data_IF_543117640881
#
_entry.id   IF_543117640881
#
_cell.length_a   1.000
_cell.length_b   1.000
_cell.length_c   1.000
_cell.angle_alpha   90.00
_cell.angle_beta   90.00
_cell.angle_gamma   90.00
#
_symmetry.space_group_name_H-M   'P 1'
#
loop_
_entity.id
_entity.type
_entity.pdbx_description
1 polymer ?
#
# COMPACT_ATOMS: atom_id res chain seq x y z
N UNK A 1 -18.70 60.31 29.85
CA UNK A 1 -18.93 59.24 30.25
C UNK A 1 -19.75 58.44 28.38
N UNK A 2 -18.91 57.75 27.68
CA UNK A 2 -19.38 56.89 26.16
C UNK A 2 -17.76 56.69 26.29
N UNK A 3 -18.19 55.15 26.14
CA UNK A 3 -17.18 54.10 25.85
C UNK A 3 -17.02 53.80 24.39
N UNK A 4 -15.55 54.02 23.96
CA UNK A 4 -15.51 53.51 22.79
C UNK A 4 -14.83 52.22 22.75
N UNK A 5 -15.23 50.95 21.98
CA UNK A 5 -14.33 49.59 22.09
C UNK A 5 -13.01 49.95 20.77
N UNK A 6 -12.26 49.65 21.38
CA UNK A 6 -10.80 49.29 20.72
C UNK A 6 -11.04 48.10 20.38
N UNK A 7 -11.08 48.67 18.72
CA UNK A 7 -10.76 47.37 17.49
C UNK A 7 -9.07 46.70 17.71
N UNK A 8 -8.57 45.72 18.44
CA UNK A 8 -7.89 44.77 17.52
C UNK A 8 -7.92 44.33 16.74
N UNK A 9 -6.53 44.47 15.26
CA UNK A 9 -6.97 43.56 14.51
C UNK A 9 -6.54 41.85 14.56
N UNK A 10 -7.77 41.40 13.81
CA UNK A 10 -7.37 40.20 13.24
C UNK A 10 -6.00 39.86 12.32
N UNK A 11 -4.78 39.39 13.20
CA UNK A 11 -4.20 38.81 12.21
C UNK A 11 -4.37 37.58 11.81
N UNK A 12 -4.84 37.32 10.36
CA UNK A 12 -4.76 36.54 9.97
C UNK A 12 -3.67 35.73 9.89
N UNK A 13 -2.86 34.74 10.99
CA UNK A 13 -2.15 33.48 11.17
C UNK A 13 -2.31 32.98 10.10
N UNK A 14 -1.65 32.45 9.18
CA UNK A 14 -1.93 31.19 8.69
C UNK A 14 -0.90 29.77 9.35
N UNK A 15 -1.68 29.00 10.23
CA UNK A 15 -1.68 27.97 10.79
C UNK A 15 -0.91 26.85 9.38
N UNK A 16 0.27 27.16 9.06
CA UNK A 16 1.07 25.98 8.16
C UNK A 16 0.95 24.85 9.06
N UNK A 17 0.34 23.55 8.71
CA UNK A 17 -0.17 22.83 9.83
C UNK A 17 1.28 21.94 9.52
N UNK A 18 1.97 21.11 10.07
CA UNK A 18 3.49 20.79 10.22
C UNK A 18 3.35 19.77 9.44
N UNK A 19 2.39 18.94 8.88
CA UNK A 19 2.65 17.52 8.55
C UNK A 19 3.00 18.57 6.84
N UNK A 20 2.87 18.82 6.12
CA UNK A 20 3.37 19.67 4.70
C UNK A 20 4.99 19.76 4.89
N UNK A 21 5.39 20.07 5.93
CA UNK A 21 6.97 20.17 5.55
C UNK A 21 7.47 18.86 5.90
N UNK A 22 6.93 17.64 5.33
CA UNK A 22 7.43 16.22 5.59
C UNK A 22 7.67 15.57 4.05
N UNK A 23 6.51 16.12 3.12
CA UNK A 23 6.25 15.67 1.96
C UNK A 23 7.40 16.18 0.68
N UNK A 24 7.96 17.71 0.94
CA UNK A 24 8.69 18.42 0.04
C UNK A 24 10.22 18.37 0.28
N UNK A 25 10.45 17.00 1.08
CA UNK A 25 11.94 16.30 1.21
C UNK A 25 12.40 15.72 -0.16
N UNK A 26 13.42 16.22 -1.00
CA UNK A 26 14.01 15.49 -2.04
C UNK A 26 14.51 13.82 -1.02
N UNK A 27 14.76 12.89 -2.04
CA UNK A 27 14.67 11.62 -1.63
C UNK A 27 16.56 11.80 -0.99
N UNK A 28 16.31 11.36 0.25
CA UNK A 28 18.26 11.54 1.06
C UNK A 28 18.82 10.71 0.11
N UNK A 29 19.63 10.32 -0.90
CA UNK A 29 20.73 9.44 -1.29
C UNK A 29 20.65 8.38 0.11
N UNK A 30 20.61 6.38 -0.79
CA UNK A 30 20.86 5.64 0.47
C UNK A 30 22.33 5.92 1.56
N UNK A 31 22.46 6.08 2.32
CA UNK A 31 23.31 6.18 3.02
C UNK A 31 24.54 5.08 2.29
N UNK A 32 25.39 5.46 2.65
CA UNK A 32 26.50 4.61 1.23
C UNK A 32 26.90 2.98 1.57
N UNK A 33 26.09 2.21 2.50
CA UNK A 33 26.40 0.91 2.90
C UNK A 33 24.45 0.25 3.37
N UNK A 34 23.56 0.73 3.24
CA UNK A 34 22.32 0.31 3.46
C UNK A 34 21.26 0.27 2.65
N UNK A 35 20.11 -0.13 2.80
CA UNK A 35 19.21 0.03 1.84
C UNK A 35 18.03 1.54 2.04
N UNK A 36 17.33 1.55 0.88
CA UNK A 36 16.31 2.68 1.27
C UNK A 36 15.20 1.91 2.28
N UNK A 37 14.49 2.72 2.82
CA UNK A 37 12.81 2.44 3.50
C UNK A 37 12.39 1.73 2.76
N UNK A 38 11.13 0.56 3.19
CA UNK A 38 9.92 0.37 2.71
C UNK A 38 8.85 1.30 2.79
N UNK A 39 8.57 1.56 1.49
CA UNK A 39 7.83 2.50 0.86
C UNK A 39 6.08 1.79 0.98
N UNK A 40 5.37 2.09 2.02
CA UNK A 40 4.15 1.55 2.69
C UNK A 40 3.50 2.49 1.80
N UNK A 41 2.59 2.36 0.93
CA UNK A 41 1.11 2.60 -0.01
C UNK A 41 0.10 2.54 0.67
N UNK A 42 -0.76 3.39 1.43
CA UNK A 42 -2.10 3.75 0.86
C UNK A 42 -2.84 3.70 -0.24
N UNK A 43 -3.83 2.85 -0.89
CA UNK A 43 -4.93 3.14 -1.57
C UNK A 43 -5.79 3.26 -1.62
N UNK A 44 -6.75 4.59 -1.90
CA UNK A 44 -8.33 4.83 -1.03
C UNK A 44 -9.12 4.17 -2.55
N UNK A 45 -9.52 3.57 -2.65
CA UNK A 45 -10.34 3.23 -3.60
C UNK A 45 -12.29 3.36 -3.65
N UNK A 46 -12.71 3.99 -4.68
CA UNK A 46 -13.79 4.68 -4.99
C UNK A 46 -14.48 3.63 -6.17
N UNK A 47 -15.04 2.39 -5.60
CA UNK A 47 -15.73 1.66 -6.90
C UNK A 47 -16.52 2.23 -7.63
N UNK A 48 -17.18 2.09 -8.51
CA UNK A 48 -18.80 2.00 -9.33
C UNK A 48 -19.66 2.29 -8.04
N UNK A 49 -21.07 2.77 -8.09
CA UNK A 49 -21.96 2.03 -7.70
C UNK A 49 -23.17 1.86 -8.41
N UNK A 50 -23.80 0.61 -8.39
CA UNK A 50 -24.64 0.47 -9.12
C UNK A 50 -25.06 1.19 -10.16
N UNK A 51 -25.45 1.28 -11.39
CA UNK A 51 -26.24 1.68 -12.56
C UNK A 51 -27.44 2.08 -12.34
N UNK A 52 -27.90 0.81 -12.14
CA UNK A 52 -29.98 1.32 -11.75
C UNK A 52 -29.65 1.88 -10.85
N UNK A 53 -29.16 1.80 -9.75
CA UNK A 53 -29.77 2.87 -8.38
C UNK A 53 -30.09 4.29 -8.72
N UNK A 54 -31.43 5.06 -8.62
CA UNK A 54 -31.92 6.16 -8.98
C UNK A 54 -31.08 7.36 -8.45
N UNK A 55 -31.49 8.39 -8.85
CA UNK A 55 -30.49 9.60 -8.70
C UNK A 55 -30.16 9.95 -7.61
N UNK A 56 -31.44 9.92 -7.04
CA UNK A 56 -31.36 10.31 -5.36
C UNK A 56 -30.38 9.28 -4.41
N UNK A 57 -30.61 8.09 -4.57
CA UNK A 57 -29.51 7.12 -4.32
C UNK A 57 -28.45 7.11 -4.42
N UNK A 58 -28.15 7.80 -5.73
CA UNK A 58 -26.39 7.95 -6.29
C UNK A 58 -26.20 9.43 -5.80
N UNK A 59 -26.90 10.44 -5.12
CA UNK A 59 -26.09 11.20 -4.76
C UNK A 59 -26.41 10.64 -2.76
N UNK A 60 -27.07 10.05 -2.19
CA UNK A 60 -26.91 9.38 -0.85
C UNK A 60 -25.49 8.39 -0.68
N UNK A 61 -25.42 7.88 -1.60
CA UNK A 61 -24.21 7.19 -1.71
C UNK A 61 -22.78 8.13 -1.85
N UNK A 62 -22.81 8.92 -2.66
CA UNK A 62 -22.09 9.91 -2.63
C UNK A 62 -21.84 10.69 -1.67
N UNK A 63 -22.88 11.07 -0.67
CA UNK A 63 -22.29 11.45 0.71
C UNK A 63 -21.80 10.80 1.56
N UNK A 64 -22.32 9.39 1.85
CA UNK A 64 -21.70 8.85 2.72
C UNK A 64 -20.17 8.64 2.29
N UNK A 65 -20.05 8.62 1.10
CA UNK A 65 -18.71 8.16 0.73
C UNK A 65 -17.50 9.03 1.09
N UNK A 66 -18.30 10.14 0.62
CA UNK A 66 -17.56 11.62 1.28
C UNK A 66 -17.31 11.45 2.52
N UNK A 67 -18.38 11.41 3.54
CA UNK A 67 -18.22 11.46 5.03
C UNK A 67 -16.55 9.86 5.62
N UNK A 68 -17.18 8.86 4.41
CA UNK A 68 -16.00 7.91 5.06
C UNK A 68 -14.44 8.35 4.49
N UNK A 69 -14.56 9.04 3.28
CA UNK A 69 -13.19 9.61 2.71
C UNK A 69 -12.54 10.76 3.81
N UNK A 70 -13.55 11.25 4.47
CA UNK A 70 -13.19 12.26 5.19
C UNK A 70 -12.58 11.96 7.16
N UNK A 71 -13.37 10.97 7.12
CA UNK A 71 -12.85 10.03 8.42
C UNK A 71 -11.38 9.44 8.24
N UNK A 72 -11.37 8.36 6.89
CA UNK A 72 -9.66 8.22 6.79
C UNK A 72 -8.54 8.91 6.36
N UNK A 73 -9.32 10.42 6.08
CA UNK A 73 -8.59 10.92 5.98
C UNK A 73 -7.55 11.96 7.34
N UNK A 74 -9.18 12.29 8.33
CA UNK A 74 -8.61 12.27 9.61
C UNK A 74 -7.48 11.58 10.75
N UNK A 75 -8.03 10.38 10.53
CA UNK A 75 -6.88 8.79 10.88
C UNK A 75 -5.42 8.97 10.01
N UNK A 76 -5.31 8.93 8.70
CA UNK A 76 -4.05 9.05 7.80
C UNK A 76 -3.40 9.89 8.46
N UNK A 77 -3.96 11.29 8.58
CA UNK A 77 -3.04 12.77 9.11
C UNK A 77 -2.49 12.54 10.28
N UNK A 78 -3.23 11.68 11.55
CA UNK A 78 -2.56 11.71 12.26
C UNK A 78 -1.38 10.93 12.43
N UNK A 79 -1.14 10.20 11.78
CA UNK A 79 -0.17 9.04 10.99
C UNK A 79 0.82 10.03 10.25
N UNK A 80 0.91 10.79 10.14
CA UNK A 80 1.39 11.54 8.41
C UNK A 80 1.08 10.60 7.31
N UNK A 81 0.70 9.73 7.57
CA UNK A 81 0.05 8.49 5.97
C UNK A 81 -0.59 9.53 4.94
N UNK A 82 0.09 9.85 3.56
CA UNK A 82 -0.27 10.16 2.18
C UNK A 82 -1.18 9.20 1.60
N UNK A 83 -2.42 9.78 1.42
CA UNK A 83 -3.39 9.08 0.88
C UNK A 83 -3.36 8.80 -0.60
N UNK A 84 -3.38 7.70 -1.35
CA UNK A 84 -3.16 7.24 -2.99
C UNK A 84 -4.48 7.43 -3.44
N UNK A 85 -5.50 7.97 -4.09
CA UNK A 85 -6.73 8.19 -4.36
C UNK A 85 -7.28 7.62 -5.58
N UNK A 86 -7.83 6.43 -5.80
CA UNK A 86 -8.74 5.72 -6.78
C UNK A 86 -9.65 5.86 -7.35
N UNK A 87 -10.41 6.91 -7.93
CA UNK A 87 -11.81 6.90 -7.68
C UNK A 87 -12.62 6.71 -9.58
N UNK A 88 -14.43 6.11 -9.79
CA UNK A 88 -14.52 5.39 -10.46
C UNK A 88 -15.23 7.02 -11.31
N UNK A 89 -15.36 6.56 -12.29
CA UNK A 89 -16.37 7.75 -13.16
C UNK A 89 -17.03 7.70 -12.88
N UNK A 90 -18.21 7.61 -12.17
CA UNK A 90 -19.60 7.90 -11.56
C UNK A 90 -19.15 8.81 -10.17
N UNK A 91 -18.53 8.48 -9.89
CA UNK A 91 -17.98 9.12 -8.37
C UNK A 91 -17.59 10.53 -8.42
N UNK A 92 -16.17 10.88 -9.68
CA UNK A 92 -15.80 11.64 -10.05
C UNK A 92 -17.13 13.16 -10.50
N UNK A 93 -17.54 12.02 -11.22
CA UNK A 93 -18.78 12.80 -12.06
C UNK A 93 -19.64 13.67 -10.65
N UNK A 94 -20.28 13.69 -10.09
CA UNK A 94 -20.96 13.70 -9.20
C UNK A 94 -19.78 14.80 -8.31
N UNK A 95 -18.65 14.54 -7.99
CA UNK A 95 -17.70 15.92 -7.70
C UNK A 95 -17.87 16.69 -8.58
N UNK A 96 -17.62 16.55 -10.02
CA UNK A 96 -18.00 18.05 -11.22
C UNK A 96 -19.81 18.49 -11.08
N UNK A 97 -20.33 18.28 -10.52
CA UNK A 97 -21.98 18.11 -10.85
C UNK A 97 -22.53 18.87 -9.98
N UNK A 98 -21.63 18.64 -8.48
CA UNK A 98 -21.80 19.51 -7.16
C UNK A 98 -22.24 20.76 -7.43
N UNK A 99 -23.61 21.62 -6.88
CA UNK A 99 -24.04 22.91 -7.19
C UNK A 99 -23.29 23.80 -6.82
N UNK A 100 -22.23 23.52 -5.42
CA UNK A 100 -21.41 24.27 -5.07
C UNK A 100 -19.94 24.47 -5.95
N UNK A 101 -19.71 23.61 -7.09
CA UNK A 101 -18.54 23.84 -7.65
C UNK A 101 -17.50 23.69 -7.19
N UNK A 102 -16.48 24.41 -7.29
CA UNK A 102 -14.80 24.38 -6.32
C UNK A 102 -15.18 24.99 -4.78
N UNK A 103 -16.15 24.66 -4.04
CA UNK A 103 -16.66 25.65 -3.02
C UNK A 103 -17.20 24.07 -2.49
N UNK A 104 -17.98 22.65 -2.96
CA UNK A 104 -18.41 21.47 -3.08
C UNK A 104 -17.63 21.10 -2.20
N UNK A 105 -18.06 19.82 -1.32
CA UNK A 105 -17.33 19.24 -0.64
C UNK A 105 -16.51 17.75 -1.43
N UNK A 106 -17.23 17.17 -2.35
CA UNK A 106 -15.70 16.61 -2.96
C UNK A 106 -15.03 17.14 -3.62
N UNK A 107 -14.85 18.82 -4.15
CA UNK A 107 -14.24 19.58 -4.67
C UNK A 107 -12.61 19.40 -3.13
N UNK A 108 -13.32 19.90 -2.39
CA UNK A 108 -12.62 19.87 -0.93
C UNK A 108 -11.87 19.01 -0.76
N UNK A 109 -12.88 17.56 -0.54
CA UNK A 109 -12.00 16.52 -0.21
C UNK A 109 -10.73 16.32 -1.50
N UNK A 110 -10.84 16.44 -2.86
CA UNK A 110 -9.83 16.41 -3.41
C UNK A 110 -8.85 16.80 -3.27
N UNK A 111 -8.86 18.39 -2.71
CA UNK A 111 -7.77 19.05 -2.42
C UNK A 111 -6.88 18.50 -1.64
N UNK A 112 -7.99 18.31 -0.17
CA UNK A 112 -7.11 17.41 1.17
C UNK A 112 -6.05 16.63 0.45
N UNK A 113 -7.48 15.49 -0.08
CA UNK A 113 -5.77 14.05 -0.42
C UNK A 113 -4.68 15.03 -1.10
N UNK A 114 -4.89 15.61 -2.11
CA UNK A 114 -3.39 16.07 -3.30
C UNK A 114 -2.81 17.12 -2.37
N UNK A 115 -3.01 17.69 -0.99
CA UNK A 115 -2.08 18.66 -0.31
C UNK A 115 -1.51 17.17 0.34
N UNK A 116 -2.05 15.98 0.73
CA UNK A 116 -1.14 15.01 1.76
C UNK A 116 -0.38 13.95 0.92
N UNK A 117 -0.88 13.76 -0.74
CA UNK A 117 0.37 12.79 -1.23
C UNK A 117 0.24 13.27 -2.50
N UNK A 118 -0.14 14.43 -3.35
CA UNK A 118 -0.46 14.90 -4.61
C UNK A 118 0.08 13.71 -5.76
N UNK A 119 -1.46 13.52 -5.17
CA UNK A 119 -1.33 12.09 -6.44
C UNK A 119 -3.22 12.00 -6.42
N UNK A 120 -3.58 11.74 -7.56
CA UNK A 120 -4.85 11.48 -7.64
C UNK A 120 -5.06 10.81 -9.10
N UNK A 121 -6.15 9.14 -8.51
CA UNK A 121 -5.69 8.47 -10.22
C UNK A 121 -7.73 7.86 -9.74
N UNK A 122 -7.97 7.43 -11.05
CA UNK A 122 -8.67 6.56 -11.77
C UNK A 122 -8.87 5.35 -11.22
N UNK A 123 -9.66 4.78 -11.31
CA UNK A 123 -10.15 3.41 -11.11
C UNK A 123 -11.56 3.03 -12.10
N UNK A 124 -11.58 2.02 -13.08
CA UNK A 124 -12.56 1.55 -14.46
C UNK A 124 -12.45 0.28 -14.30
N UNK A 125 -13.73 -0.33 -13.66
CA UNK A 125 -14.26 -1.14 -13.83
C UNK A 125 -14.80 -1.35 -15.09
N UNK A 126 -16.00 -1.60 -15.90
CA UNK A 126 -16.25 -1.99 -17.21
C UNK A 126 -17.31 -1.26 -17.48
N UNK A 127 -17.37 -0.01 -16.59
CA UNK A 127 -18.39 1.12 -17.12
C UNK A 127 -18.03 2.26 -17.75
N UNK A 128 -18.56 2.47 -18.82
CA UNK A 128 -18.17 3.86 -19.48
C UNK A 128 -19.53 5.07 -19.60
N UNK A 129 -19.49 6.37 -19.92
CA UNK A 129 -20.15 7.56 -20.01
C UNK A 129 -21.20 7.25 -21.06
N UNK A 130 -22.82 6.65 -21.14
CA UNK A 130 -23.53 7.41 -22.20
C UNK A 130 -24.34 8.82 -21.97
N UNK A 131 -24.33 8.98 -20.26
CA UNK A 131 -25.72 10.18 -20.87
C UNK A 131 -24.81 10.87 -19.25
N UNK A 132 -25.65 12.10 -18.26
CA UNK A 132 -25.62 11.95 -17.31
C UNK A 132 -26.09 11.47 -16.20
N UNK A 133 -25.03 11.19 -15.08
CA UNK A 133 -25.04 9.85 -14.11
C UNK A 133 -25.46 8.96 -15.15
N UNK A 134 -25.22 8.40 -16.12
CA UNK A 134 -25.68 7.14 -16.89
C UNK A 134 -24.54 6.78 -17.27
N UNK A 135 -23.87 5.22 -16.33
CA UNK A 135 -22.65 4.57 -16.38
C UNK A 135 -22.74 3.22 -16.97
N UNK A 136 -23.38 2.86 -18.11
CA UNK A 136 -24.10 1.71 -17.80
C UNK A 136 -22.63 0.55 -18.27
N UNK A 137 -22.52 -0.59 -17.93
CA UNK A 137 -21.02 -1.64 -17.97
C UNK A 137 -21.42 -1.95 -19.69
N UNK A 138 -19.82 -2.70 -20.09
CA UNK A 138 -19.65 -3.82 -21.20
C UNK A 138 -19.19 -4.57 -20.74
N UNK A 139 -19.21 -4.74 -19.56
CA UNK A 139 -18.81 -6.18 -18.93
C UNK A 139 -17.34 -6.46 -18.84
N UNK A 140 -16.86 -7.95 -18.13
CA UNK A 140 -15.05 -7.84 -18.49
C UNK A 140 -15.12 -8.54 -19.91
N UNK A 141 -15.66 -8.70 -20.56
CA UNK A 141 -15.41 -9.28 -22.07
C UNK A 141 -15.21 -8.04 -22.55
N UNK A 142 -14.78 -7.12 -22.46
CA UNK A 142 -15.01 -5.99 -23.38
C UNK A 142 -13.80 -5.91 -24.20
N UNK A 143 -13.66 -5.32 -25.28
CA UNK A 143 -12.61 -5.68 -26.34
C UNK A 143 -11.86 -4.63 -25.85
N UNK A 144 -10.77 -4.35 -26.94
CA UNK A 144 -9.45 -3.05 -26.85
C UNK A 144 -10.46 -1.99 -27.22
N UNK A 145 -11.44 -1.50 -27.77
CA UNK A 145 -12.02 0.05 -28.07
C UNK A 145 -13.04 -0.09 -27.29
N UNK A 146 -13.49 -0.84 -26.22
CA UNK A 146 -14.61 -0.65 -25.43
C UNK A 146 -13.90 -0.21 -24.39
N UNK A 147 -13.12 -1.53 -24.06
CA UNK A 147 -11.71 -0.74 -22.54
C UNK A 147 -11.39 0.50 -23.44
N UNK A 148 -10.39 0.90 -23.99
CA UNK A 148 -10.23 2.02 -24.30
C UNK A 148 -11.45 3.12 -24.29
N UNK A 149 -12.88 3.07 -24.64
CA UNK A 149 -13.29 4.13 -24.03
C UNK A 149 -13.89 4.36 -22.25
N UNK A 150 -14.10 3.14 -21.99
CA UNK A 150 -14.10 3.04 -20.62
C UNK A 150 -12.90 3.74 -19.72
N UNK A 151 -11.66 3.54 -20.32
CA UNK A 151 -10.45 4.56 -19.83
C UNK A 151 -10.44 5.63 -20.04
N UNK A 152 -10.83 6.04 -21.50
CA UNK A 152 -11.25 8.02 -21.56
C UNK A 152 -12.24 8.29 -20.84
N UNK A 153 -13.33 7.66 -20.17
CA UNK A 153 -14.48 8.27 -19.67
C UNK A 153 -14.03 8.87 -18.62
N UNK A 154 -13.61 7.68 -17.85
CA UNK A 154 -13.01 7.57 -16.34
C UNK A 154 -12.38 8.88 -15.79
N UNK A 155 -10.91 8.79 -17.28
CA UNK A 155 -9.78 9.51 -17.02
C UNK A 155 -10.58 11.35 -17.68
N UNK A 156 -11.62 11.22 -18.20
CA UNK A 156 -12.31 13.15 -18.44
C UNK A 156 -12.84 12.97 -17.10
N UNK A 157 -13.73 12.01 -17.02
CA UNK A 157 -14.10 12.42 -15.30
C UNK A 157 -13.38 12.91 -14.65
N UNK A 158 -12.20 12.35 -13.92
CA UNK A 158 -10.96 12.63 -13.34
C UNK A 158 -10.42 13.95 -13.84
N UNK A 159 -10.32 14.28 -15.18
CA UNK A 159 -10.15 15.75 -15.21
C UNK A 159 -10.53 16.48 -14.74
N UNK A 160 -12.18 16.44 -15.41
CA UNK A 160 -13.04 17.75 -14.76
C UNK A 160 -13.21 17.35 -13.75
N UNK A 161 -13.17 16.40 -12.82
CA UNK A 161 -13.18 16.67 -10.97
C UNK A 161 -12.15 17.45 -10.37
N UNK A 162 -10.76 17.12 -11.12
CA UNK A 162 -9.89 18.22 -10.47
C UNK A 162 -9.89 19.52 -11.41
N UNK A 163 -10.49 20.17 -12.06
CA UNK A 163 -10.29 21.20 -12.72
C UNK A 163 -11.42 21.77 -11.72
N UNK A 164 -12.64 20.94 -11.80
CA UNK A 164 -13.70 22.16 -10.45
C UNK A 164 -12.97 22.34 -8.87
N UNK A 165 -12.13 21.25 -8.51
CA UNK A 165 -11.40 21.56 -7.18
C UNK A 165 -10.73 22.15 -6.99
N UNK A 166 -9.98 22.44 -8.17
CA UNK A 166 -8.67 23.90 -8.28
C UNK A 166 -9.73 24.72 -9.18
N UNK A 167 -10.49 25.06 -9.16
CA UNK A 167 -11.08 26.18 -10.13
C UNK A 167 -10.59 26.41 -11.35
N UNK A 168 -10.39 25.58 -12.06
CA UNK A 168 -9.93 25.29 -13.03
C UNK A 168 -8.14 25.52 -13.26
N UNK A 169 -7.48 26.15 -12.13
CA UNK A 169 -6.09 26.39 -11.99
C UNK A 169 -5.46 25.10 -11.09
N UNK A 170 -5.43 24.05 -11.43
CA UNK A 170 -4.56 23.32 -10.22
C UNK A 170 -2.96 23.61 -10.87
N UNK A 171 -2.57 22.92 -9.41
CA UNK A 171 -1.30 23.62 -9.15
C UNK A 171 -0.16 22.60 -9.59
N UNK A 172 -0.52 21.36 -10.61
CA UNK A 172 0.64 20.85 -11.27
C UNK A 172 -0.30 20.48 -12.43
N UNK A 173 0.69 20.44 -13.86
CA UNK A 173 -0.02 19.78 -14.87
C UNK A 173 -0.98 18.69 -14.66
N UNK A 174 -2.74 18.47 -15.04
CA UNK A 174 -3.19 17.15 -15.09
C UNK A 174 -2.41 15.77 -15.22
N UNK A 175 -1.57 15.78 -16.34
CA UNK A 175 -0.62 14.27 -16.30
C UNK A 175 0.27 14.12 -15.51
N UNK A 176 0.49 15.30 -14.83
CA UNK A 176 0.93 15.15 -13.30
C UNK A 176 0.51 14.76 -12.01
N UNK A 177 -0.75 14.83 -12.15
CA UNK A 177 -1.59 14.89 -11.00
C UNK A 177 -2.24 13.39 -11.10
N UNK A 178 -2.79 13.11 -12.24
CA UNK A 178 -3.52 12.33 -13.00
C UNK A 178 -2.94 11.06 -13.54
N UNK A 179 -1.59 10.61 -12.73
CA UNK A 179 -0.88 9.45 -13.82
C UNK A 179 -1.04 8.26 -12.59
N UNK A 180 -1.69 7.99 -11.87
CA UNK A 180 -2.14 6.90 -11.29
C UNK A 180 -3.61 6.31 -12.08
N UNK A 181 -3.67 4.48 -12.16
CA UNK A 181 -4.42 4.36 -12.82
C UNK A 181 -4.80 2.38 -12.17
N UNK A 182 -5.63 1.84 -11.86
CA UNK A 182 -6.34 0.93 -11.52
C UNK A 182 -7.49 0.56 -12.54
N UNK A 183 -7.46 -0.68 -12.60
CA UNK A 183 -8.18 -1.48 -13.94
C UNK A 183 -8.58 -2.51 -14.02
N UNK A 184 -10.00 -2.72 -14.47
CA UNK A 184 -10.41 -4.34 -14.70
C UNK A 184 -10.73 -4.65 -16.12
N UNK A 185 -10.71 -3.80 -16.73
CA UNK A 185 -10.46 -3.83 -18.20
C UNK A 185 -9.44 -3.42 -19.07
N UNK A 186 -9.22 -3.75 -19.90
CA UNK A 186 -9.01 -5.15 -20.90
C UNK A 186 -8.59 -5.90 -19.82
N UNK A 187 -8.77 -7.10 -19.88
CA UNK A 187 -8.63 -8.53 -19.06
C UNK A 187 -7.26 -8.71 -20.02
N UNK A 188 -6.88 -8.90 -20.32
CA UNK A 188 -6.24 -9.08 -22.10
C UNK A 188 -5.00 -7.82 -21.46
N UNK A 189 -3.37 -8.92 -20.63
CA UNK A 189 -2.35 -7.58 -20.38
C UNK A 189 -1.45 -6.88 -21.64
N UNK A 190 -1.77 -7.75 -22.58
CA UNK A 190 -1.36 -6.84 -23.78
C UNK A 190 -2.14 -5.43 -23.86
N UNK A 191 -2.89 -6.16 -24.37
CA UNK A 191 -4.07 -4.88 -24.57
C UNK A 191 -3.81 -3.50 -23.33
N UNK A 192 -3.71 -4.00 -22.21
CA UNK A 192 -4.01 -3.39 -20.95
C UNK A 192 -2.81 -2.45 -21.02
N UNK A 193 -1.57 -2.91 -21.43
CA UNK A 193 0.20 -2.27 -21.31
C UNK A 193 0.24 -1.40 -22.90
N UNK A 194 -0.72 -1.38 -23.71
CA UNK A 194 -1.03 -0.26 -25.13
C UNK A 194 -2.07 0.99 -24.50
N UNK A 195 -2.57 0.54 -23.53
CA UNK A 195 -3.54 1.68 -23.30
C UNK A 195 -3.14 2.09 -22.21
N UNK A 196 -2.01 2.14 -21.27
CA UNK A 196 -1.29 2.46 -19.66
C UNK A 196 -0.16 3.18 -20.67
N UNK A 197 0.18 3.33 -21.92
CA UNK A 197 0.84 3.88 -22.95
C UNK A 197 0.44 4.70 -23.47
N UNK A 198 -1.07 4.88 -24.01
CA UNK A 198 -2.13 5.74 -24.82
C UNK A 198 -2.28 6.73 -23.45
N UNK A 199 -2.67 6.08 -22.20
CA UNK A 199 -2.97 7.64 -21.65
C UNK A 199 -2.01 8.06 -20.91
N UNK A 200 -0.64 7.86 -20.99
CA UNK A 200 0.63 8.02 -20.12
C UNK A 200 0.22 7.93 -18.21
N UNK A 201 0.11 6.79 -17.82
CA UNK A 201 -0.43 6.57 -17.18
C UNK A 201 1.05 5.65 -16.20
N UNK A 202 1.55 6.51 -15.42
CA UNK A 202 2.87 5.90 -14.73
C UNK A 202 3.15 4.26 -14.50
N UNK A 203 2.30 4.52 -13.16
CA UNK A 203 1.59 3.87 -12.33
C UNK A 203 0.62 2.70 -12.43
N UNK A 204 0.96 1.03 -11.98
CA UNK A 204 -0.19 0.06 -12.30
C UNK A 204 -0.28 -0.15 -10.72
N UNK A 205 -1.55 -0.17 -10.27
CA UNK A 205 -1.89 -0.57 -8.75
C UNK A 205 -2.23 -2.09 -9.05
N UNK A 206 -1.37 -3.05 -7.93
CA UNK A 206 -2.13 -4.45 -7.25
C UNK A 206 -2.44 -5.06 -8.98
N UNK A 207 -2.39 -5.67 -9.68
CA UNK A 207 -2.91 -6.44 -10.45
C UNK A 207 -1.74 -7.09 -11.43
N UNK A 208 -2.11 -8.63 -11.31
CA UNK A 208 -1.53 -9.46 -12.15
C UNK A 208 -0.35 -10.34 -11.21
N UNK A 209 -0.10 -9.93 -9.82
CA UNK A 209 1.00 -10.51 -8.72
C UNK A 209 0.25 -11.80 -8.16
N UNK A 210 -1.45 -11.73 -8.04
CA UNK A 210 -2.10 -12.78 -7.32
C UNK A 210 -1.58 -14.29 -7.62
N UNK A 211 -0.81 -14.77 -8.78
CA UNK A 211 -0.05 -16.01 -8.77
C UNK A 211 1.51 -16.00 -7.76
N UNK A 212 2.36 -15.13 -7.49
CA UNK A 212 3.42 -15.14 -6.79
C UNK A 212 2.41 -15.26 -4.88
N UNK A 213 1.86 -14.22 -4.88
CA UNK A 213 0.83 -14.36 -3.43
C UNK A 213 0.45 -15.81 -3.47
N UNK A 214 -0.24 -16.31 -4.23
CA UNK A 214 -0.88 -18.03 -3.87
C UNK A 214 0.68 -18.85 -3.84
N UNK A 215 1.71 -18.60 -4.81
CA UNK A 215 2.43 -19.66 -5.10
C UNK A 215 3.66 -19.27 -3.47
N UNK A 216 3.72 -17.80 -2.65
CA UNK A 216 4.75 -18.22 -1.94
C UNK A 216 3.95 -17.24 -0.52
N UNK A 217 2.51 -17.06 -0.44
CA UNK A 217 2.09 -16.36 0.34
C UNK A 217 2.41 -15.17 0.92
N UNK A 218 2.88 -14.51 -0.04
CA UNK A 218 3.47 -12.71 0.04
C UNK A 218 3.58 -12.36 -1.01
N UNK A 219 2.77 -10.71 -1.18
CA UNK A 219 2.50 -10.09 -2.95
C UNK A 219 4.75 -9.60 -2.95
N UNK A 220 4.77 -9.35 -4.06
CA UNK A 220 6.36 -8.98 -4.54
C UNK A 220 6.62 -7.63 -3.90
N UNK A 221 7.48 -7.84 -3.64
CA UNK A 221 7.90 -6.26 -3.20
C UNK A 221 8.61 -5.55 -3.50
N UNK A 222 8.84 -5.52 -4.52
CA UNK A 222 9.73 -4.70 -5.62
C UNK A 222 9.31 -4.65 -6.56
N UNK A 223 9.05 -2.94 -6.53
CA UNK A 223 8.50 -2.39 -8.20
C UNK A 223 9.12 -2.79 -9.37
N UNK A 224 8.91 -2.93 -10.31
CA UNK A 224 8.92 -3.46 -11.72
C UNK A 224 8.14 -3.58 -12.61
N UNK A 225 8.70 -3.32 -13.89
CA UNK A 225 8.31 -3.29 -15.25
C UNK A 225 7.65 -4.44 -15.76
N UNK A 226 6.41 -4.59 -15.62
CA UNK A 226 5.72 -6.58 -15.93
C UNK A 226 5.79 -6.30 -17.47
N UNK A 227 6.55 -7.68 -18.26
CA UNK A 227 6.35 -8.00 -19.71
C UNK A 227 4.82 -8.19 -19.59
N UNK A 228 4.42 -7.16 -20.85
CA UNK A 228 3.42 -7.96 -21.32
C UNK A 228 2.86 -9.05 -21.66
N UNK A 229 1.56 -9.87 -21.30
CA UNK A 229 1.03 -11.09 -21.06
C UNK A 229 1.94 -11.56 -20.11
N UNK A 230 2.46 -11.61 -19.23
CA UNK A 230 3.28 -12.32 -17.84
C UNK A 230 4.40 -11.18 -16.61
N UNK A 231 2.68 -10.80 -15.97
CA UNK A 231 3.34 -9.88 -14.99
C UNK A 231 4.16 -10.14 -13.74
N UNK A 232 4.74 -11.34 -13.90
CA UNK A 232 5.66 -11.70 -12.77
C UNK A 232 6.75 -12.02 -13.56
N UNK A 233 7.38 -11.53 -14.89
CA UNK A 233 8.42 -11.11 -15.75
C UNK A 233 8.87 -10.12 -16.45
N UNK A 234 9.50 -9.39 -15.41
CA UNK A 234 10.23 -8.30 -15.81
C UNK A 234 10.99 -8.02 -17.17
N UNK A 235 10.45 -6.83 -17.74
CA UNK A 235 10.95 -6.24 -18.98
C UNK A 235 11.21 -4.68 -18.70
N UNK A 236 12.54 -4.41 -18.45
CA UNK A 236 13.15 -3.36 -17.80
C UNK A 236 12.52 -2.00 -19.40
N UNK A 237 12.23 -2.42 -20.51
CA UNK A 237 11.42 -1.37 -21.86
C UNK A 237 9.90 -1.73 -21.72
N UNK A 238 9.38 -1.85 -20.40
CA UNK A 238 7.92 -2.19 -20.58
C UNK A 238 7.82 -1.02 -19.89
N UNK A 239 6.53 -0.82 -20.06
CA UNK A 239 5.58 0.08 -19.59
C UNK A 239 3.60 -0.16 -19.15
N UNK A 240 3.60 0.08 -17.54
CA UNK A 240 3.69 0.80 -16.89
C UNK A 240 5.13 0.15 -15.57
N UNK A 241 5.01 0.59 -14.80
CA UNK A 241 5.64 0.38 -13.73
C UNK A 241 4.51 -0.28 -12.62
N UNK A 242 4.84 -1.26 -12.30
CA UNK A 242 4.15 -2.45 -10.74
C UNK A 242 4.51 -1.69 -9.55
N UNK A 243 3.28 -1.35 -8.95
CA UNK A 243 3.72 -1.29 -7.49
C UNK A 243 2.77 -2.33 -6.81
N UNK A 244 3.63 -2.90 -5.68
CA UNK A 244 2.87 -3.74 -5.00
C UNK A 244 1.72 -2.97 -4.09
N UNK A 245 0.28 -3.90 -4.60
CA UNK A 245 -0.97 -3.43 -3.88
C UNK A 245 -1.21 -4.67 -3.25
N UNK A 246 -2.23 -4.89 -2.00
CA UNK A 246 -2.71 -5.72 -0.96
C UNK A 246 -4.35 -5.58 -1.73
N UNK A 247 -5.27 -6.28 -1.05
CA UNK A 247 -6.49 -6.01 -0.79
C UNK A 247 -6.99 -5.15 0.39
N UNK A 248 -8.10 -4.61 0.70
CA UNK A 248 -8.67 -4.20 1.99
C UNK A 248 -8.37 -4.69 3.01
N UNK A 249 -7.69 -3.43 3.83
CA UNK A 249 -7.26 -4.15 5.45
C UNK A 249 -8.75 -4.83 6.08
N UNK A 250 -8.54 -5.64 6.94
CA UNK A 250 -9.84 -6.37 7.82
C UNK A 250 -10.04 -7.39 7.29
N UNK A 251 -10.54 -7.42 6.12
CA UNK A 251 -10.71 -8.59 5.43
C UNK A 251 -10.55 -10.31 5.61
N UNK A 252 -11.02 -11.19 5.74
CA UNK A 252 -10.70 -12.61 5.30
C UNK A 252 -11.20 -12.97 3.41
N UNK A 253 -9.95 -14.03 3.31
CA UNK A 253 -9.98 -14.38 2.12
C UNK A 253 -11.51 -14.36 1.14
N UNK A 254 -11.51 -13.97 0.23
CA UNK A 254 -12.45 -14.05 -0.73
C UNK A 254 -12.27 -15.75 -1.64
N UNK A 255 -13.27 -16.12 -2.39
CA UNK A 255 -13.50 -17.45 -3.02
C UNK A 255 -13.07 -17.02 -4.47
N UNK A 256 -12.62 -15.72 -4.41
CA UNK A 256 -12.25 -14.99 -6.05
C UNK A 256 -10.51 -14.97 -6.17
N UNK A 257 -9.84 -14.35 -4.94
CA UNK A 257 -8.54 -13.95 -5.10
C UNK A 257 -7.85 -14.46 -4.00
N UNK A 258 -8.10 -15.00 -2.98
CA UNK A 258 -7.25 -15.97 -2.24
C UNK A 258 -6.23 -14.81 -1.19
N UNK A 259 -6.91 -13.82 -1.29
CA UNK A 259 -5.85 -12.60 -0.49
C UNK A 259 -6.47 -12.69 1.10
N UNK A 260 -6.01 -12.94 2.37
CA UNK A 260 -6.57 -13.03 3.36
C UNK A 260 -5.59 -11.43 3.78
N UNK A 261 -6.22 -10.46 4.13
CA UNK A 261 -5.96 -9.05 4.67
C UNK A 261 -6.70 -8.98 6.17
N UNK A 262 -6.96 -10.25 6.86
CA UNK A 262 -6.85 -10.11 8.28
C UNK A 262 -6.17 -9.25 8.84
N UNK A 263 -6.27 -8.55 10.19
CA UNK A 263 -5.04 -8.17 10.59
C UNK A 263 -4.47 -8.80 11.31
N UNK A 264 -3.85 -10.37 11.75
CA UNK A 264 -3.38 -11.33 11.83
C UNK A 264 -2.26 -11.67 11.08
N UNK A 265 -2.95 -12.25 9.55
CA UNK A 265 -2.44 -11.93 8.67
C UNK A 265 -1.83 -10.66 7.67
N UNK A 266 -2.35 -9.56 7.58
CA UNK A 266 -1.67 -8.24 7.57
C UNK A 266 -0.23 -8.03 8.43
N UNK A 267 -0.22 -7.90 9.30
CA UNK A 267 0.86 -7.94 10.48
C UNK A 267 1.99 -9.25 9.91
N UNK A 268 1.76 -10.38 9.63
CA UNK A 268 2.54 -11.22 9.77
C UNK A 268 2.99 -10.71 7.68
N UNK A 269 2.30 -10.64 7.37
CA UNK A 269 3.06 -10.10 5.45
C UNK A 269 3.55 -9.36 5.52
N UNK A 270 3.64 -8.54 6.43
CA UNK A 270 4.45 -6.97 6.68
C UNK A 270 5.60 -7.70 7.51
N UNK A 271 5.56 -8.70 8.60
CA UNK A 271 6.65 -9.11 9.23
C UNK A 271 7.75 -9.93 8.27
N UNK A 272 7.05 -10.80 7.07
CA UNK A 272 7.89 -11.36 6.28
C UNK A 272 8.63 -10.38 5.69
N UNK A 273 8.26 -9.22 5.12
CA UNK A 273 8.90 -8.34 4.47
C UNK A 273 10.20 -7.77 5.15
N UNK A 274 9.49 -7.22 6.15
CA UNK A 274 10.75 -6.34 7.20
C UNK A 274 11.74 -7.35 7.39
N UNK A 275 11.46 -8.54 8.07
CA UNK A 275 12.59 -9.52 8.31
C UNK A 275 14.18 -9.92 6.60
N UNK A 276 13.25 -9.71 5.55
CA UNK A 276 13.71 -9.42 4.01
C UNK A 276 14.54 -8.61 4.10
N UNK A 277 13.84 -7.61 4.57
CA UNK A 277 14.69 -5.43 4.16
C UNK A 277 15.91 -5.79 5.03
N UNK A 278 15.51 -6.39 6.27
CA UNK A 278 16.39 -5.90 7.29
C UNK A 278 17.61 -6.94 7.34
N UNK A 279 17.72 -8.16 6.67
CA UNK A 279 18.55 -9.08 6.28
C UNK A 279 19.35 -8.00 5.16
N UNK A 280 18.78 -7.68 4.09
CA UNK A 280 19.25 -7.32 2.91
C UNK A 280 20.28 -5.74 3.88
N UNK A 281 19.42 -5.36 4.64
CA UNK A 281 20.24 -3.73 5.16
C UNK A 281 21.51 -4.17 5.56
N UNK A 282 21.33 -5.12 6.80
CA UNK A 282 22.25 -5.71 7.90
C UNK A 282 23.44 -6.27 6.83
N UNK A 283 23.23 -7.14 5.96
CA UNK A 283 23.84 -7.86 5.46
C UNK A 283 24.96 -6.93 3.85
N UNK A 284 24.38 -5.86 3.37
CA UNK A 284 25.05 -5.08 2.66
C UNK A 284 24.52 -5.55 1.22
N UNK A 285 23.33 -6.45 1.01
CA UNK A 285 22.87 -6.58 -0.46
C UNK A 285 22.49 -4.93 -1.58
N UNK A 286 22.51 -5.74 -2.16
CA UNK A 286 22.74 -4.58 -3.61
C UNK A 286 21.04 -3.84 -3.20
N UNK A 287 21.21 -2.74 -3.60
CA UNK A 287 20.22 -1.85 -3.12
C UNK A 287 18.44 -1.74 -3.93
N UNK A 288 17.48 -2.06 -3.35
CA UNK A 288 16.37 -2.81 -4.17
C UNK A 288 15.25 -1.41 -3.38
N UNK A 289 14.18 -1.10 -4.63
CA UNK A 289 13.34 -0.01 -3.74
C UNK A 289 12.25 -1.26 -3.47
N UNK A 290 12.12 -0.88 -2.18
CA UNK A 290 10.91 -2.01 -1.26
C UNK A 290 9.81 -1.37 -1.19
N UNK A 291 8.58 -1.89 -1.31
CA UNK A 291 7.57 -1.52 -1.09
C UNK A 291 6.57 -2.55 -0.86
N UNK A 292 5.40 -1.99 0.07
CA UNK A 292 4.05 -2.61 0.27
C UNK A 292 3.12 -1.93 0.46
N UNK A 293 1.95 -2.26 0.00
CA UNK A 293 0.63 -1.38 0.19
C UNK A 293 -0.45 -2.10 0.41
N UNK A 294 -1.67 -1.44 1.01
CA UNK A 294 -3.02 -2.01 1.42
C UNK A 294 -4.40 -1.04 0.49
N UNK A 295 -5.10 -1.15 0.73
CA UNK A 295 -6.60 -0.84 -0.14
C UNK A 295 -7.73 -0.23 1.39
N UNK A 296 -8.25 0.93 1.11
CA UNK A 296 -9.27 0.93 1.61
C UNK A 296 -10.34 0.90 0.32
N UNK A 297 -11.64 0.98 0.72
CA UNK A 297 -12.83 1.49 0.17
C UNK A 297 -13.63 2.02 0.87
N UNK A 298 -14.35 3.10 0.18
CA UNK A 298 -15.43 3.79 1.16
C UNK A 298 -16.52 3.04 1.87
N UNK A 299 -17.17 2.06 1.30
CA UNK A 299 -18.03 1.25 1.88
C UNK A 299 -17.81 0.33 2.70
N UNK A 300 -16.29 -0.24 2.86
CA UNK A 300 -15.70 -0.69 4.29
C UNK A 300 -15.05 0.30 4.95
N UNK A 301 -15.30 1.06 5.02
CA UNK A 301 -15.27 2.43 5.73
C UNK A 301 -16.30 2.83 6.35
N UNK A 302 -17.20 2.15 6.34
CA UNK A 302 -18.67 2.78 7.04
C UNK A 302 -18.33 2.39 9.00
N UNK A 303 -18.98 3.38 9.53
CA UNK A 303 -18.98 3.13 10.86
C UNK A 303 -18.99 1.90 11.71
N UNK A 304 -20.04 0.83 11.08
CA UNK A 304 -20.29 -0.25 10.97
C UNK A 304 -19.47 -1.50 10.52
N UNK A 305 -18.26 -1.57 9.76
CA UNK A 305 -17.68 -2.31 8.81
C UNK A 305 -16.89 -2.88 9.85
N UNK A 306 -15.97 -3.99 9.59
CA UNK A 306 -15.31 -4.60 10.29
C UNK A 306 -13.71 -4.25 9.98
N UNK A 307 -13.37 -3.76 9.18
CA UNK A 307 -12.38 -2.75 7.97
C UNK A 307 -12.11 -1.89 9.18
N UNK A 308 -12.68 -1.03 9.55
CA UNK A 308 -12.66 0.51 9.78
C UNK A 308 -11.69 0.31 11.19
N UNK A 309 -12.17 -0.25 12.37
CA UNK A 309 -11.35 -0.73 13.23
C UNK A 309 -9.89 -1.03 13.08
N UNK A 310 -10.00 -2.18 11.89
CA UNK A 310 -8.78 -2.89 11.53
C UNK A 310 -7.17 -2.04 10.92
N UNK A 311 -8.28 -1.15 10.09
CA UNK A 311 -7.47 0.19 9.52
C UNK A 311 -7.00 1.09 11.10
N UNK A 312 -7.45 1.24 12.02
CA UNK A 312 -7.14 2.13 13.10
C UNK A 312 -6.05 0.98 13.47
N UNK A 313 -6.33 0.17 13.91
CA UNK A 313 -5.19 -0.71 14.65
C UNK A 313 -4.08 -1.05 13.65
N UNK A 314 -4.12 -1.35 12.51
CA UNK A 314 -2.85 -1.77 11.78
C UNK A 314 -1.84 -0.52 11.45
N UNK A 315 -2.57 0.98 10.76
CA UNK A 315 -2.03 1.73 11.21
C UNK A 315 -1.14 2.20 12.78
N UNK A 316 -1.97 2.41 13.91
CA UNK A 316 -0.88 2.23 15.12
C UNK A 316 0.09 1.45 15.28
N UNK A 317 -0.36 -0.10 14.92
CA UNK A 317 1.04 -1.09 15.05
C UNK A 317 2.22 -0.63 13.64
N UNK A 318 2.04 -0.36 12.57
CA UNK A 318 2.97 0.38 11.80
C UNK A 318 3.28 1.73 12.40
N UNK A 319 2.86 2.78 13.04
CA UNK A 319 3.76 3.43 13.57
C UNK A 319 4.15 3.37 14.88
N UNK A 320 3.80 2.38 15.92
CA UNK A 320 4.19 1.50 16.89
C UNK A 320 6.17 1.55 16.40
N UNK A 321 6.07 0.42 15.60
CA UNK A 321 7.20 -0.79 15.13
C UNK A 321 8.16 -0.38 14.49
N UNK A 322 7.63 0.87 13.53
CA UNK A 322 8.27 0.52 12.17
C UNK A 322 8.73 1.89 11.76
N UNK A 323 7.22 3.16 11.55
CA UNK A 323 7.36 4.05 11.05
C UNK A 323 8.51 5.50 11.61
N UNK A 324 8.91 5.24 12.92
CA UNK A 324 10.34 5.84 13.64
C UNK A 324 11.73 5.36 13.52
N UNK A 325 11.39 3.79 13.47
CA UNK A 325 12.56 2.79 13.34
C UNK A 325 13.86 3.05 12.60
N UNK A 326 15.24 2.83 13.25
CA UNK A 326 16.19 3.20 12.67
C UNK A 326 16.70 1.93 13.00
N UNK A 327 17.54 1.52 11.33
CA UNK A 327 18.20 0.05 11.77
C UNK A 327 19.80 0.61 12.86
N UNK A 328 20.43 -0.05 13.31
CA UNK A 328 22.20 -0.03 13.78
C UNK A 328 22.53 0.46 12.64
N UNK A 329 22.69 0.07 11.19
CA UNK A 329 22.99 0.90 10.10
C UNK A 329 22.69 2.24 9.88
N UNK A 330 21.58 2.61 10.29
CA UNK A 330 21.35 4.09 10.17
C UNK A 330 20.06 4.47 9.32
N UNK A 331 19.55 3.40 8.26
CA UNK A 331 18.48 3.27 7.58
C UNK A 331 17.00 3.10 8.15
N UNK A 332 16.26 4.04 8.14
CA UNK A 332 14.88 4.23 8.35
C UNK A 332 14.37 2.71 7.63
N UNK A 333 13.51 2.37 8.67
CA UNK A 333 12.53 1.27 8.16
C UNK A 333 11.44 1.29 7.19
N UNK A 334 10.73 2.27 7.73
CA UNK A 334 9.40 2.56 6.36
C UNK A 334 9.23 3.82 6.44
N UNK A 335 8.94 4.53 5.62
CA UNK A 335 8.44 5.55 5.10
C UNK A 335 6.92 5.30 4.13
N UNK A 336 5.84 5.59 4.81
CA UNK A 336 5.03 6.53 3.97
C UNK A 336 5.00 7.31 2.72
N UNK A 337 4.19 6.33 1.77
CA UNK A 337 4.42 7.10 0.22
C UNK A 337 3.09 6.73 -0.48
N UNK A 338 3.40 7.27 -1.43
CA UNK A 338 1.89 7.09 -2.67
C UNK A 338 2.56 5.93 -3.59
N UNK A 339 1.96 6.14 -4.52
CA UNK A 339 2.95 5.01 -5.76
C UNK A 339 3.35 6.15 -6.45
N UNK A 340 2.96 7.02 -6.72
CA UNK A 340 4.27 8.27 -7.36
C UNK A 340 5.41 8.13 -6.89
N UNK A 341 5.15 8.63 -5.24
CA UNK A 341 6.53 8.21 -4.65
C UNK A 341 7.19 6.90 -4.93
N UNK A 342 6.53 5.89 -5.20
CA UNK A 342 7.21 4.45 -5.56
C UNK A 342 8.01 4.69 -6.65
N UNK A 343 7.23 4.99 -7.90
CA UNK A 343 7.53 5.44 -9.38
C UNK A 343 8.69 5.82 -9.52
N UNK A 344 8.83 7.35 -9.01
CA UNK A 344 9.84 8.12 -9.14
C UNK A 344 11.20 7.50 -8.47
N UNK A 345 11.53 6.72 -7.10
CA UNK A 345 12.37 5.79 -6.34
C UNK A 345 12.95 4.88 -7.37
N UNK A 346 11.72 4.58 -7.90
CA UNK A 346 11.90 3.20 -8.88
C UNK A 346 12.73 3.53 -10.20
N UNK A 347 12.56 4.57 -10.87
CA UNK A 347 13.06 5.16 -12.31
C UNK A 347 14.07 5.91 -12.06
N UNK A 348 14.35 6.21 -10.46
CA UNK A 348 15.83 6.96 -10.24
C UNK A 348 16.54 5.45 -9.71
N UNK A 349 15.91 4.44 -9.67
CA UNK A 349 16.93 3.07 -9.58
C UNK A 349 17.36 2.43 -10.44
N UNK A 350 16.38 2.62 -11.62
CA UNK A 350 16.89 2.07 -12.80
C UNK A 350 17.58 2.99 -13.50
N UNK A 351 17.92 4.26 -13.76
CA UNK A 351 18.82 5.16 -13.97
C UNK A 351 20.68 4.86 -13.40
N UNK A 352 20.41 4.30 -12.24
CA UNK A 352 21.51 3.59 -11.83
C UNK A 352 21.74 2.20 -12.50
N UNK A 353 20.59 1.44 -12.70
CA UNK A 353 20.77 0.18 -13.03
C UNK A 353 20.47 -0.07 -14.47
N UNK A 354 21.09 0.55 -15.49
CA UNK A 354 19.86 0.28 -17.11
C UNK A 354 20.35 -0.84 -17.32
N UNK A 355 19.28 -1.04 -17.88
CA UNK A 355 18.81 -2.62 -18.64
C UNK A 355 18.81 -3.81 -17.53
N UNK A 356 19.01 -3.75 -15.84
CA UNK A 356 18.64 -4.66 -15.04
C UNK A 356 17.07 -4.36 -14.89
N UNK A 357 16.08 -5.74 -14.20
CA UNK A 357 15.06 -5.82 -14.41
C UNK A 357 15.14 -5.74 -11.75
N UNK A 358 14.54 -4.94 -12.00
CA UNK A 358 14.19 -5.00 -10.46
C UNK A 358 14.15 -6.18 -9.70
N UNK A 359 12.79 -7.18 -10.52
CA UNK A 359 12.18 -7.84 -9.93
C UNK A 359 11.91 -9.01 -11.72
N UNK A 360 12.41 -10.21 -11.79
CA UNK A 360 11.55 -11.78 -12.35
C UNK A 360 11.94 -12.76 -12.05
N UNK A 361 10.89 -13.43 -12.39
CA UNK A 361 10.27 -14.73 -11.82
C UNK A 361 9.93 -15.75 -13.11
N UNK A 362 10.54 -15.57 -13.95
CA UNK A 362 10.14 -16.56 -15.33
C UNK A 362 9.71 -18.05 -15.31
N UNK A 363 8.45 -18.35 -13.79
CA UNK A 363 8.15 -19.64 -14.30
C UNK A 363 6.64 -19.71 -14.49
N UNK A 364 5.87 -20.77 -14.44
CA UNK A 364 4.56 -20.54 -14.15
C UNK A 364 3.64 -21.34 -12.93
N UNK A 365 4.79 -21.56 -12.00
CA UNK A 365 4.78 -22.19 -10.64
C UNK A 365 5.75 -21.86 -9.89
N UNK A 366 5.50 -22.84 -8.51
CA UNK A 366 6.33 -22.30 -7.22
C UNK A 366 7.85 -22.54 -7.90
N UNK A 367 8.83 -21.95 -7.67
CA UNK A 367 9.95 -22.51 -8.37
C UNK A 367 11.14 -22.11 -7.29
N UNK A 368 11.49 -22.02 -6.20
CA UNK A 368 12.60 -21.67 -4.97
C UNK A 368 13.78 -20.97 -5.79
N UNK A 369 13.96 -22.17 -6.66
CA UNK A 369 15.50 -21.48 -7.61
C UNK A 369 15.69 -20.02 -7.99
N UNK A 370 14.25 -19.94 -8.11
CA UNK A 370 14.16 -17.90 -8.98
C UNK A 370 13.53 -17.16 -8.24
N UNK A 371 13.05 -17.93 -6.44
CA UNK A 371 12.64 -16.95 -5.73
C UNK A 371 13.70 -15.76 -5.04
N UNK A 372 13.62 -14.73 -5.29
CA UNK A 372 14.30 -13.79 -4.98
C UNK A 372 14.87 -12.90 -3.40
N UNK A 373 14.11 -13.61 -2.61
CA UNK A 373 14.00 -13.61 -0.89
C UNK A 373 14.41 -14.69 -0.53
N UNK A 374 14.38 -14.53 1.11
CA UNK A 374 14.85 -15.53 1.61
C UNK A 374 13.53 -16.50 1.95
N UNK A 375 13.75 -17.57 1.24
CA UNK A 375 12.94 -19.02 1.47
C UNK A 375 12.78 -19.36 2.83
N UNK A 376 13.52 -19.65 3.65
CA UNK A 376 13.43 -19.59 4.89
C UNK A 376 12.10 -19.05 5.88
N UNK A 377 12.07 -17.72 5.37
CA UNK A 377 11.71 -16.43 5.93
C UNK A 377 9.53 -16.55 5.29
N UNK A 378 9.54 -17.54 4.15
CA UNK A 378 8.22 -17.75 3.27
C UNK A 378 8.04 -18.51 3.60
N UNK A 379 8.39 -20.28 3.47
CA UNK A 379 8.24 -21.59 4.14
C UNK A 379 7.56 -21.06 5.87
N UNK A 380 8.80 -20.87 6.43
CA UNK A 380 8.22 -21.35 8.18
C UNK A 380 6.99 -20.09 8.61
N UNK A 381 7.05 -18.70 8.15
CA UNK A 381 6.47 -17.74 8.33
C UNK A 381 4.74 -17.63 7.47
N UNK A 382 4.67 -18.55 6.59
CA UNK A 382 3.63 -18.24 5.56
C UNK A 382 2.34 -18.84 6.24
N UNK A 383 2.07 -19.89 7.19
CA UNK A 383 1.00 -20.65 7.98
C UNK A 383 0.94 -20.34 9.15
N UNK A 384 1.41 -19.21 9.54
CA UNK A 384 1.45 -18.86 10.75
C UNK A 384 0.92 -17.43 10.53
N UNK A 385 0.17 -17.06 11.84
CA UNK A 385 -0.47 -15.21 11.75
C UNK A 385 -0.25 -14.45 13.07
N UNK A 386 -0.01 -13.53 13.46
CA UNK A 386 -0.06 -12.93 14.49
C UNK A 386 -0.76 -12.69 15.31
N UNK A 387 -0.25 -12.59 16.68
CA UNK A 387 -1.28 -12.53 17.92
C UNK A 387 -1.36 -11.56 18.80
N UNK A 388 0.18 -11.48 19.05
CA UNK A 388 0.54 -10.38 20.00
C UNK A 388 1.95 -9.93 20.05
N UNK A 389 2.32 -8.93 20.27
CA UNK A 389 3.72 -8.23 20.68
C UNK A 389 3.94 -9.05 21.89
N UNK A 390 5.24 -9.08 22.27
CA UNK A 390 5.55 -9.63 23.26
C UNK A 390 6.82 -9.15 23.70
N UNK A 391 6.88 -8.86 25.06
CA UNK A 391 8.31 -8.21 25.92
C UNK A 391 8.97 -9.58 26.28
N UNK A 392 9.85 -9.34 25.64
CA UNK A 392 11.07 -10.52 26.03
C UNK A 392 12.61 -10.13 26.91
N UNK A 393 12.03 -8.60 27.12
CA UNK A 393 13.28 -8.15 27.74
C UNK A 393 13.99 -7.03 27.01
N UNK A 394 14.33 -6.07 27.53
CA UNK A 394 15.30 -4.73 26.78
C UNK A 394 16.29 -5.60 25.41
N UNK A 395 15.31 -4.24 24.01
CA UNK A 395 16.41 -4.64 22.83
C UNK A 395 16.23 -6.10 22.51
N UNK A 396 15.18 -6.48 22.80
CA UNK A 396 14.75 -7.66 22.02
C UNK A 396 13.07 -7.20 21.22
N UNK A 397 13.07 -7.71 20.37
CA UNK A 397 11.41 -7.10 19.20
C UNK A 397 10.60 -8.66 19.39
N UNK A 398 9.96 -9.24 19.57
CA UNK A 398 9.44 -9.86 19.77
C UNK A 398 8.09 -10.03 19.63
N UNK A 399 7.04 -10.95 18.59
CA UNK A 399 6.19 -11.48 18.04
C UNK A 399 5.30 -12.77 18.41
N UNK A 400 4.29 -12.81 19.22
CA UNK A 400 3.67 -13.85 19.09
C UNK A 400 2.79 -14.30 17.91
N UNK A 401 3.02 -15.55 17.57
CA UNK A 401 2.21 -15.96 16.00
C UNK A 401 1.75 -17.42 16.23
N UNK A 402 0.57 -17.84 15.92
CA UNK A 402 0.08 -19.00 15.78
C UNK A 402 -0.58 -19.75 14.48
N UNK A 403 -0.20 -20.87 14.66
CA UNK A 403 -0.62 -21.97 13.52
C UNK A 403 -1.57 -23.15 13.65
N UNK A 404 -2.64 -22.87 13.30
CA UNK A 404 -3.37 -24.67 13.69
C UNK A 404 -2.97 -24.92 15.13
N UNK A 405 -3.02 -23.75 16.42
CA UNK A 405 -3.08 -24.41 17.69
C UNK A 405 -1.78 -24.54 18.11
N UNK A 406 -0.70 -24.39 16.83
CA UNK A 406 0.64 -24.58 17.76
C UNK A 406 1.39 -22.70 17.62
N UNK A 407 1.97 -23.15 19.04
CA UNK A 407 2.77 -21.47 19.33
C UNK A 407 3.93 -20.99 18.67
N UNK A 408 4.21 -19.74 18.08
CA UNK A 408 5.61 -19.90 18.18
C UNK A 408 6.09 -18.13 18.26
N UNK A 409 6.94 -17.78 18.59
CA UNK A 409 7.62 -16.37 18.83
C UNK A 409 8.49 -16.20 17.37
N UNK A 410 7.98 -15.18 16.72
CA UNK A 410 9.20 -14.73 16.15
C UNK A 410 10.14 -13.34 17.00
N UNK A 411 11.42 -13.83 16.55
CA UNK A 411 12.36 -12.36 17.71
C UNK A 411 13.60 -12.25 17.23
N UNK A 412 14.52 -11.23 17.37
CA UNK A 412 15.87 -10.63 17.39
C UNK A 412 16.02 -9.49 18.38
N UNK A 413 17.34 -9.18 18.37
CA UNK A 413 18.07 -8.22 18.68
C UNK A 413 18.31 -6.99 17.49
N UNK A 414 18.48 -5.69 17.74
CA UNK A 414 19.10 -4.67 17.02
C UNK A 414 20.32 -4.82 16.92
N UNK A 415 20.99 -5.19 18.29
CA UNK A 415 22.39 -5.05 18.39
C UNK A 415 22.64 -6.11 19.32
N UNK A 416 23.90 -6.63 19.56
CA UNK A 416 24.58 -7.52 20.85
C UNK A 416 23.87 -8.74 20.48
N UNK A 417 23.90 -9.49 21.82
CA UNK A 417 23.80 -11.20 21.77
C UNK A 417 23.23 -11.33 23.41
N UNK A 418 22.05 -11.79 23.72
CA UNK A 418 21.49 -12.24 25.25
C UNK A 418 20.80 -13.12 24.66
N UNK A 419 21.00 -14.17 26.06
CA UNK A 419 19.61 -15.00 26.10
C UNK A 419 18.11 -14.53 26.54
N UNK A 420 16.88 -15.21 26.13
CA UNK A 420 15.67 -15.27 26.30
C UNK A 420 14.90 -16.31 26.82
N UNK A 421 14.14 -16.58 27.92
CA UNK A 421 13.08 -17.39 28.28
C UNK A 421 12.35 -17.71 27.45
N UNK A 422 11.50 -18.43 27.09
CA UNK A 422 10.47 -18.37 26.37
C UNK A 422 10.18 -19.97 26.67
N UNK A 423 10.10 -20.27 27.86
CA UNK A 423 9.70 -21.96 28.46
C UNK A 423 8.24 -21.63 29.03
N UNK A 424 7.57 -20.50 29.49
CA UNK A 424 6.13 -19.73 29.57
C UNK A 424 5.32 -20.02 28.46
N UNK A 425 5.91 -19.83 27.44
CA UNK A 425 5.38 -19.38 26.21
C UNK A 425 5.34 -20.94 25.18
N UNK A 426 6.22 -21.06 25.40
CA UNK A 426 6.36 -22.38 23.76
C UNK A 426 6.56 -24.18 24.81
N UNK A 427 6.54 -23.89 26.25
CA UNK A 427 6.38 -25.40 26.77
C UNK A 427 8.19 -25.61 26.77
N UNK A 428 8.43 -26.86 26.83
CA UNK A 428 9.91 -27.27 27.26
C UNK A 428 10.48 -28.04 26.06
N UNK A 429 9.96 -27.98 24.67
CA UNK A 429 10.75 -28.28 23.88
C UNK A 429 10.43 -27.19 22.76
N UNK A 430 11.71 -26.71 21.65
CA UNK A 430 11.09 -26.18 20.75
C UNK A 430 12.31 -25.88 19.82
N UNK A 431 11.78 -25.71 18.62
CA UNK A 431 12.49 -25.78 17.32
C UNK A 431 12.82 -24.39 17.03
N UNK A 432 14.05 -23.65 16.89
CA UNK A 432 14.74 -23.11 16.80
C UNK A 432 15.00 -22.77 15.00
N UNK A 433 14.20 -21.92 14.08
CA UNK A 433 14.57 -21.98 13.10
C UNK A 433 15.59 -20.51 12.38
N UNK A 434 16.79 -20.35 12.28
CA UNK A 434 17.49 -18.87 11.71
C UNK A 434 17.15 -18.76 10.68
N UNK A 435 15.86 -17.49 10.31
CA UNK A 435 15.52 -17.19 8.92
C UNK A 435 15.97 -16.91 8.09
N UNK A 436 17.45 -16.47 8.07
CA UNK A 436 18.15 -16.21 6.78
C UNK A 436 18.86 -17.44 6.11
N UNK A 437 18.82 -18.40 7.13
CA UNK A 437 19.88 -19.91 6.89
C UNK A 437 19.21 -20.56 6.58
N UNK A 438 18.08 -20.98 6.65
CA UNK A 438 16.94 -22.04 7.37
C UNK A 438 17.79 -22.69 8.35
N UNK A 439 19.27 -22.36 8.92
CA UNK A 439 19.88 -23.27 10.16
C UNK A 439 18.36 -23.64 10.99
N UNK A 440 18.88 -25.11 11.65
CA UNK A 440 17.61 -25.49 12.81
C UNK A 440 18.42 -25.84 13.70
N UNK A 441 17.50 -25.58 15.16
CA UNK A 441 18.69 -26.22 16.53
C UNK A 441 17.26 -26.12 17.12
N UNK A 442 17.59 -27.14 18.37
CA UNK A 442 16.56 -27.25 19.95
C UNK A 442 17.59 -27.12 20.52
N UNK A 443 17.15 -25.67 21.00
CA UNK A 443 17.93 -24.66 22.13
C UNK A 443 16.88 -25.38 23.40
N UNK A 444 17.65 -24.64 24.96
CA UNK A 444 16.44 -25.17 25.77
C UNK A 444 15.61 -24.15 25.80
N UNK A 445 14.32 -23.89 25.63
CA UNK A 445 13.49 -22.46 26.08
C UNK A 445 13.78 -21.88 27.28
N UNK A 446 14.71 -22.11 28.25
CA UNK A 446 15.07 -21.32 28.88
C UNK A 446 16.15 -20.19 28.97
N UNK A 447 16.77 -21.00 28.00
CA UNK A 447 17.96 -19.73 27.57
C UNK A 447 18.25 -19.66 25.58
N UNK A 448 17.28 -19.41 25.17
CA UNK A 448 17.85 -19.28 23.89
C UNK A 448 18.70 -18.11 23.69
N UNK A 449 19.86 -18.85 22.82
CA UNK A 449 20.31 -17.74 22.43
C UNK A 449 19.75 -16.76 21.18
N UNK A 450 19.72 -15.15 21.75
CA UNK A 450 19.32 -14.06 20.06
C UNK A 450 20.38 -13.56 19.84
N UNK A 451 20.27 -13.17 18.62
CA UNK A 451 21.14 -12.42 18.73
C UNK A 451 20.50 -11.43 17.33
N UNK A 452 21.52 -10.28 16.74
CA UNK A 452 21.44 -9.92 15.29
C UNK A 452 20.22 -10.53 14.43
N UNK A 453 20.38 -12.06 13.96
CA UNK A 453 19.44 -12.87 12.79
C UNK A 453 18.23 -12.86 13.64
N UNK A 454 17.08 -13.31 12.76
CA UNK A 454 16.03 -13.37 13.18
C UNK A 454 15.58 -14.84 13.55
N UNK A 455 14.74 -14.69 14.38
CA UNK A 455 14.86 -16.83 14.53
C UNK A 455 13.41 -16.48 14.65
N UNK A 456 12.89 -17.65 14.25
CA UNK A 456 10.97 -18.05 14.57
C UNK A 456 11.71 -19.77 15.39
N UNK A 457 11.30 -19.32 16.76
CA UNK A 457 10.78 -20.21 17.43
C UNK A 457 9.88 -20.88 17.51
N UNK A 458 9.59 -22.50 17.64
CA UNK A 458 8.18 -23.03 17.36
C UNK A 458 8.06 -24.11 18.83
N UNK A 459 6.98 -24.02 19.02
CA UNK A 459 6.54 -25.35 20.00
C UNK A 459 6.63 -26.83 19.20
N UNK A 460 7.58 -27.59 19.66
CA UNK A 460 7.29 -28.89 19.07
C UNK A 460 6.48 -30.07 19.51
#
# INVERSE_FOLDING_TARGET
>A
MRNLPLLFPLTLGTLASPAVAQFDRPFPPPGPTGQGPIHVVFDFHVDPWDNDLPLAGKWSTYQSWIDNTEWVLDLTESYAVPLGFNASGPFLEMVSADAAGSAGRGAALLRRIYAGGRQLGSHCHTERKEGPFDWPPYGFGADLAQSRRTWQDAVDALHAAILTAFAQAPPEPLSVIADLKEYHVPTDDYQAHKLFREFDMRARAGKGQGDFLNWYGHPVWWPHRPRPGDALVGDPSAFPTAVAGSRVIGLAPDENMGQDMTIPNAKRLFLQLYVNWRWADRTGQPEKIWNWGFVCKPDHSDPGDASRPALEDFLAWLDLHFAHAVEPSGSTVLRWSTHRDVVEAFEAWELRHPGDAAFSHPTTGVDWSVYPFLRPVAEELAAFIWTADLDLGAGVTAFHLTRAGTDAVLCWRAEGASAVDVSALLGSSIRAVELETGAQSDPDPAAVGLGVTALLLVED
#
